data_IF_325070161389
#
_entry.id   IF_325070161389
#
_cell.length_a   1.000
_cell.length_b   1.000
_cell.length_c   1.000
_cell.angle_alpha   90.00
_cell.angle_beta   90.00
_cell.angle_gamma   90.00
#
_symmetry.space_group_name_H-M   'P 1'
#
loop_
_entity.id
_entity.type
_entity.pdbx_description
1 polymer ?
#
# COMPACT_ATOMS: atom_id res chain seq x y z
N UNK A 1 -15.92 10.40 -14.23
CA UNK A 1 -14.86 10.07 -14.44
C UNK A 1 -15.09 8.94 -13.25
N UNK A 2 -15.04 7.45 -13.50
CA UNK A 2 -15.12 6.72 -12.24
C UNK A 2 -13.81 6.46 -11.86
N UNK A 3 -13.60 6.80 -10.66
CA UNK A 3 -12.69 6.97 -9.83
C UNK A 3 -12.33 7.05 -8.42
N UNK A 4 -11.16 6.47 -7.56
CA UNK A 4 -10.92 6.42 -6.37
C UNK A 4 -9.98 7.64 -6.06
N UNK A 5 -10.12 8.12 -4.93
CA UNK A 5 -9.33 8.89 -4.10
C UNK A 5 -8.87 8.49 -3.04
N UNK A 6 -7.54 8.32 -3.38
CA UNK A 6 -7.20 7.70 -1.95
C UNK A 6 -6.68 8.39 -0.56
N UNK A 7 -6.81 8.18 0.31
CA UNK A 7 -6.68 9.45 1.35
C UNK A 7 -6.21 8.77 2.45
N UNK A 8 -5.97 7.54 3.11
CA UNK A 8 -4.71 7.22 3.73
C UNK A 8 -4.54 5.45 3.18
N UNK A 9 -3.47 5.00 3.50
CA UNK A 9 -2.48 4.16 3.42
C UNK A 9 -2.17 3.32 4.81
N UNK A 10 -2.10 1.98 4.73
CA UNK A 10 -2.20 1.46 6.06
C UNK A 10 -1.37 0.53 6.52
N UNK A 11 -0.54 0.51 7.20
CA UNK A 11 1.02 -0.25 6.74
C UNK A 11 0.75 -1.26 8.45
N UNK A 12 0.31 -2.81 8.24
CA UNK A 12 0.65 -3.15 9.60
C UNK A 12 2.25 -4.07 9.97
N UNK A 13 2.63 -3.57 10.90
CA UNK A 13 4.03 -4.05 11.27
C UNK A 13 4.29 -4.30 12.95
N UNK A 14 5.14 -5.19 12.69
CA UNK A 14 5.31 -4.88 14.56
C UNK A 14 6.61 -4.72 15.33
N UNK A 15 7.00 -4.71 16.16
CA UNK A 15 8.31 -4.12 16.62
C UNK A 15 8.14 -4.69 18.21
N UNK A 16 9.73 -5.06 18.90
CA UNK A 16 10.16 -5.57 19.83
C UNK A 16 10.72 -4.29 20.79
N UNK A 17 10.73 -3.03 20.42
CA UNK A 17 11.62 -1.87 21.24
C UNK A 17 10.33 -1.16 20.62
N UNK A 18 10.65 -0.09 21.62
CA UNK A 18 10.10 1.54 21.14
C UNK A 18 11.05 2.22 19.86
N UNK A 19 10.07 2.75 18.77
CA UNK A 19 11.22 3.23 17.72
C UNK A 19 10.64 4.63 17.33
N UNK A 20 11.11 4.98 16.37
CA UNK A 20 10.85 5.88 15.37
C UNK A 20 11.14 5.84 14.32
N UNK A 21 10.30 5.98 13.27
CA UNK A 21 9.95 5.46 11.68
C UNK A 21 9.97 6.73 10.80
N UNK A 22 11.12 7.13 9.88
CA UNK A 22 10.88 7.95 9.50
C UNK A 22 10.20 7.50 7.92
N UNK A 23 8.99 7.84 7.62
CA UNK A 23 8.22 6.82 6.35
C UNK A 23 7.36 7.64 5.34
N UNK A 24 7.27 7.35 3.68
CA UNK A 24 6.41 7.74 3.18
C UNK A 24 5.41 6.12 2.61
N UNK A 25 4.30 7.25 1.74
CA UNK A 25 3.24 6.09 1.20
C UNK A 25 3.05 6.43 -0.46
N UNK A 26 3.06 6.31 -0.87
CA UNK A 26 3.37 6.62 -2.70
C UNK A 26 1.95 5.60 -3.03
N UNK A 27 1.44 5.93 -4.42
CA UNK A 27 0.92 4.95 -5.56
C UNK A 27 1.67 5.32 -6.65
N UNK A 28 1.37 4.11 -7.28
CA UNK A 28 2.80 3.63 -8.52
C UNK A 28 1.88 3.36 -9.29
N UNK A 29 1.78 3.52 -10.46
CA UNK A 29 1.06 3.20 -11.61
C UNK A 29 1.85 1.19 -11.50
N UNK A 30 1.04 0.36 -12.10
CA UNK A 30 1.12 -0.74 -12.58
C UNK A 30 1.42 -1.25 -13.60
N UNK A 31 3.28 -1.50 -14.40
CA UNK A 31 3.70 -1.91 -15.42
C UNK A 31 3.99 -2.98 -15.58
N UNK A 32 3.63 -3.55 -17.16
CA UNK A 32 4.12 -4.99 -17.21
C UNK A 32 5.30 -5.08 -18.78
N UNK A 33 6.68 -5.16 -18.10
CA UNK A 33 7.15 -4.58 -18.92
C UNK A 33 8.35 -5.91 -19.31
N UNK A 34 7.99 -6.92 -18.78
CA UNK A 34 8.75 -8.68 -18.77
C UNK A 34 7.37 -9.63 -19.24
N UNK A 35 6.45 -9.47 -18.41
CA UNK A 35 5.48 -10.84 -18.38
C UNK A 35 4.04 -9.70 -18.22
N UNK A 36 3.08 -10.16 -18.82
CA UNK A 36 1.92 -9.19 -18.84
C UNK A 36 1.04 -9.76 -17.59
N UNK A 37 1.20 -11.00 -16.91
CA UNK A 37 0.58 -11.43 -15.66
C UNK A 37 1.21 -10.83 -14.28
N UNK A 38 3.19 -10.22 -14.02
CA UNK A 38 3.29 -9.65 -13.49
C UNK A 38 3.30 -8.62 -13.34
N UNK A 39 2.61 -7.80 -12.54
CA UNK A 39 2.57 -6.04 -13.04
C UNK A 39 3.78 -6.03 -11.87
N UNK A 40 4.66 -4.67 -12.19
CA UNK A 40 5.96 -4.29 -11.69
C UNK A 40 5.42 -3.04 -11.48
N UNK A 41 6.08 -1.87 -10.31
CA UNK A 41 5.75 -1.23 -9.80
C UNK A 41 6.28 -0.03 -11.08
N UNK A 42 5.47 0.98 -11.18
CA UNK A 42 5.87 2.00 -12.18
C UNK A 42 6.03 3.65 -12.10
N UNK A 43 5.78 4.53 -12.94
CA UNK A 43 6.05 5.66 -12.24
C UNK A 43 5.35 6.12 -10.85
N UNK A 44 5.75 6.69 -10.17
CA UNK A 44 4.91 7.44 -8.75
C UNK A 44 4.05 8.33 -9.51
N UNK A 45 2.97 8.45 -8.90
CA UNK A 45 1.33 9.02 -9.35
C UNK A 45 1.17 9.86 -8.48
N UNK A 46 1.60 9.65 -7.08
CA UNK A 46 1.03 10.52 -5.58
C UNK A 46 1.59 10.22 -4.85
N UNK A 47 2.37 10.90 -3.14
CA UNK A 47 2.91 11.15 -2.60
C UNK A 47 2.21 11.26 -1.55
N UNK A 48 2.94 10.65 -0.21
CA UNK A 48 2.23 11.40 1.45
C UNK A 48 3.10 12.32 1.60
N UNK A 49 4.26 12.48 1.19
CA UNK A 49 5.36 12.93 2.16
C UNK A 49 5.76 12.33 3.39
N UNK A 50 6.93 12.63 3.52
CA UNK A 50 7.78 12.22 5.05
C UNK A 50 7.32 12.34 6.10
N UNK A 51 6.62 11.25 6.99
CA UNK A 51 6.24 11.56 8.86
C UNK A 51 6.54 10.86 8.94
N UNK A 52 7.24 11.52 10.59
CA UNK A 52 7.83 10.82 11.29
C UNK A 52 6.83 9.70 12.58
N UNK A 53 6.74 8.52 12.33
CA UNK A 53 5.62 7.73 13.13
C UNK A 53 6.88 7.36 14.52
N UNK A 54 6.15 7.36 15.50
CA UNK A 54 6.78 7.05 16.89
C UNK A 54 5.79 5.69 17.55
N UNK A 55 6.78 4.81 17.63
CA UNK A 55 6.18 3.45 18.41
C UNK A 55 6.68 3.78 19.98
N UNK A 56 5.94 3.56 20.33
CA UNK A 56 5.95 3.78 21.94
C UNK A 56 6.38 2.82 23.00
N UNK A 57 6.24 1.50 22.21
CA UNK A 57 6.77 0.17 22.95
C UNK A 57 6.69 -1.07 21.65
N UNK A 58 6.94 -2.05 22.66
CA UNK A 58 6.72 -3.12 21.63
C UNK A 58 5.26 -3.85 21.33
N UNK A 59 4.82 -4.38 20.48
CA UNK A 59 4.08 -4.31 19.74
C UNK A 59 3.24 -5.17 18.63
N UNK A 60 2.21 -4.55 17.94
CA UNK A 60 1.37 -4.58 16.40
C UNK A 60 0.80 -3.35 16.19
N UNK A 61 0.92 -2.54 15.42
CA UNK A 61 0.68 -1.52 15.07
C UNK A 61 -0.01 -1.75 13.81
N UNK A 62 -1.39 -0.43 14.31
CA UNK A 62 -1.92 -0.41 12.37
C UNK A 62 -1.45 1.19 12.06
N UNK A 63 -0.64 1.73 11.06
CA UNK A 63 -0.11 3.01 11.17
C UNK A 63 -0.60 3.24 9.44
N UNK A 64 -1.79 4.16 9.52
CA UNK A 64 -1.79 4.42 8.85
C UNK A 64 -1.04 6.17 8.62
N UNK A 65 -0.88 6.62 7.18
CA UNK A 65 -0.17 7.97 6.82
C UNK A 65 -1.45 8.49 5.72
N UNK A 66 -1.31 9.57 6.06
CA UNK A 66 -2.64 10.72 5.24
C UNK A 66 -1.84 10.46 3.40
N UNK A 67 -2.58 10.30 2.70
CA UNK A 67 -2.05 10.82 1.39
C UNK A 67 -3.05 11.54 0.71
N UNK A 68 -2.64 12.75 -0.18
CA UNK A 68 -3.93 13.42 -1.45
C UNK A 68 -3.07 12.98 -2.38
N UNK A 69 -3.91 12.05 -3.03
CA UNK A 69 -3.97 11.29 -4.59
C UNK A 69 -4.61 11.74 -5.20
N UNK A 70 -5.07 12.65 -6.41
CA UNK A 70 -5.85 12.85 -7.11
C UNK A 70 -6.52 11.81 -7.57
N UNK A 71 -8.03 11.69 -8.17
CA UNK A 71 -8.88 10.90 -8.63
C UNK A 71 -7.98 9.72 -9.41
N UNK A 72 -8.13 8.64 -8.93
CA UNK A 72 -6.98 7.31 -9.98
C UNK A 72 -8.36 6.53 -10.47
N UNK A 73 -8.02 6.51 -11.75
CA UNK A 73 -9.29 6.16 -12.80
C UNK A 73 -9.12 4.71 -12.73
N UNK A 74 -9.76 3.55 -12.76
CA UNK A 74 -10.17 2.68 -12.21
C UNK A 74 -10.44 1.67 -13.72
N UNK A 75 -10.80 2.36 -14.41
CA UNK A 75 -11.35 1.69 -15.61
C UNK A 75 -9.75 1.12 -16.47
N UNK A 76 -9.67 -0.02 -17.31
CA UNK A 76 -8.71 -0.37 -18.18
C UNK A 76 -7.88 0.59 -19.54
N UNK A 77 -7.00 0.74 -19.58
CA UNK A 77 -6.07 0.12 -19.26
C UNK A 77 -5.27 0.53 -17.24
N UNK A 78 -5.82 1.37 -16.33
CA UNK A 78 -5.35 1.92 -15.61
C UNK A 78 -5.21 0.87 -14.38
N UNK A 79 -3.95 0.59 -13.54
CA UNK A 79 -3.69 -0.40 -12.79
C UNK A 79 -2.90 0.45 -11.80
N UNK A 80 -2.83 0.80 -10.82
CA UNK A 80 -2.06 1.23 -9.80
C UNK A 80 -1.40 0.14 -8.56
N UNK A 81 -0.34 0.16 -7.92
CA UNK A 81 -0.22 -0.52 -6.89
C UNK A 81 0.49 0.86 -6.03
N UNK A 82 0.04 0.10 -4.29
CA UNK A 82 0.67 1.00 -3.45
C UNK A 82 1.93 0.31 -2.69
N UNK A 83 2.79 1.74 -2.25
CA UNK A 83 4.21 1.62 -1.78
C UNK A 83 4.05 1.69 -0.82
N UNK A 84 5.17 1.24 0.45
CA UNK A 84 5.40 2.39 2.01
C UNK A 84 7.06 2.26 1.46
N UNK A 85 7.42 3.23 2.11
CA UNK A 85 9.15 3.53 2.31
C UNK A 85 9.94 3.66 3.90
N UNK A 86 10.68 3.41 3.87
CA UNK A 86 10.96 3.52 5.13
C UNK A 86 12.74 3.92 4.80
N UNK A 87 12.81 5.49 5.17
CA UNK A 87 13.65 6.18 4.94
C UNK A 87 14.62 6.01 6.11
N UNK A 88 14.18 6.07 7.30
CA UNK A 88 15.17 5.67 8.34
C UNK A 88 14.07 5.27 9.32
N UNK A 89 14.84 4.31 9.94
CA UNK A 89 14.47 3.59 11.35
C UNK A 89 15.74 3.90 12.58
N UNK A 90 15.09 3.61 13.92
CA UNK A 90 16.37 3.39 14.64
C UNK A 90 16.23 2.45 15.26
N UNK A 91 15.39 1.18 15.34
CA UNK A 91 15.15 -0.14 15.82
C UNK A 91 14.67 -0.94 14.34
N UNK A 92 14.77 -2.40 14.54
CA UNK A 92 14.18 -3.29 13.70
C UNK A 92 12.64 -3.02 13.82
N UNK A 93 11.91 -3.33 12.72
CA UNK A 93 10.85 -3.47 12.80
C UNK A 93 10.03 -4.90 11.88
N UNK A 94 9.42 -5.86 11.92
CA UNK A 94 8.52 -6.23 11.28
C UNK A 94 8.07 -6.38 10.17
N UNK A 95 7.80 -6.45 8.73
CA UNK A 95 6.56 -6.50 8.28
C UNK A 95 5.29 -7.65 8.71
N UNK A 96 3.85 -7.12 8.92
CA UNK A 96 3.27 -8.20 8.84
C UNK A 96 2.80 -8.69 7.55
N UNK A 97 2.94 -10.09 7.27
CA UNK A 97 2.28 -10.64 6.08
C UNK A 97 1.59 -11.52 6.58
N UNK A 98 0.44 -12.25 5.41
CA UNK A 98 -0.30 -13.52 5.51
C UNK A 98 0.90 -14.53 5.28
N UNK A 99 0.75 -15.90 5.63
CA UNK A 99 1.59 -16.86 5.45
C UNK A 99 1.12 -17.87 3.74
N UNK A 100 0.87 -16.69 3.01
CA UNK A 100 0.76 -17.54 1.29
C UNK A 100 1.54 -16.39 0.33
N UNK A 101 2.79 -17.06 0.52
CA UNK A 101 3.85 -16.55 -0.86
C UNK A 101 2.94 -16.29 -2.05
N UNK A 102 2.73 -15.65 -2.72
CA UNK A 102 2.06 -15.29 -4.15
C UNK A 102 3.63 -14.38 -5.05
N UNK A 103 4.35 -14.74 -5.60
CA UNK A 103 4.42 -14.29 -6.85
C UNK A 103 4.08 -12.89 -7.20
N UNK A 104 4.87 -12.02 -7.89
CA UNK A 104 4.21 -10.40 -8.21
C UNK A 104 2.93 -9.39 -7.43
N UNK A 105 3.64 -9.77 -6.34
CA UNK A 105 2.72 -8.93 -5.24
C UNK A 105 3.07 -8.25 -4.25
N UNK A 106 4.97 -8.51 -4.32
CA UNK A 106 5.38 -7.61 -2.92
C UNK A 106 6.82 -7.90 -3.89
N UNK A 107 7.10 -6.20 -4.00
CA UNK A 107 8.25 -5.96 -4.94
C UNK A 107 9.27 -4.93 -3.90
N UNK A 108 10.45 -5.39 -4.47
CA UNK A 108 11.49 -4.05 -3.29
C UNK A 108 12.40 -3.70 -4.02
N UNK A 109 12.87 -2.19 -4.75
CA UNK A 109 13.51 -1.75 -5.30
C UNK A 109 14.97 -1.58 -5.29
N UNK A 110 15.05 -1.32 -3.42
CA UNK A 110 16.47 -0.83 -2.75
C UNK A 110 17.48 0.04 -3.82
N UNK A 111 16.67 0.89 -4.50
CA UNK A 111 17.87 1.44 -5.51
C UNK A 111 18.32 0.93 -6.50
N UNK A 112 17.83 -0.25 -7.10
CA UNK A 112 18.82 -1.31 -7.97
C UNK A 112 17.35 -2.07 -8.92
N UNK A 113 16.48 -1.45 -9.09
CA UNK A 113 15.35 -1.75 -9.75
C UNK A 113 14.43 -2.89 -9.15
N UNK A 114 13.49 -2.95 -9.98
CA UNK A 114 12.34 -4.02 -9.03
C UNK A 114 12.76 -5.54 -8.93
N UNK A 115 12.11 -6.26 -7.47
CA UNK A 115 12.64 -7.40 -7.04
C UNK A 115 11.19 -7.80 -6.74
N UNK A 116 11.24 -9.13 -7.04
CA UNK A 116 10.23 -10.06 -6.59
C UNK A 116 10.61 -10.29 -5.32
N UNK A 117 10.38 -9.60 -4.03
CA UNK A 117 10.47 -10.23 -2.64
C UNK A 117 10.23 -12.09 -2.46
N UNK A 118 8.83 -12.47 -3.13
CA UNK A 118 8.84 -13.53 -2.69
C UNK A 118 9.48 -14.73 -3.65
N UNK A 119 9.80 -14.63 -5.08
CA UNK A 119 10.72 -15.67 -6.09
C UNK A 119 12.15 -15.27 -5.66
N UNK A 120 12.92 -14.30 -5.32
CA UNK A 120 14.11 -13.75 -5.62
C UNK A 120 14.89 -14.22 -3.91
N UNK A 121 13.53 -13.34 -2.39
CA UNK A 121 13.67 -13.78 -1.39
C UNK A 121 13.12 -14.56 -0.55
N UNK A 122 12.20 -15.62 -0.82
CA UNK A 122 11.60 -16.57 -0.14
C UNK A 122 10.53 -15.55 0.46
N UNK A 123 10.58 -14.64 0.70
CA UNK A 123 9.07 -13.78 1.11
C UNK A 123 8.24 -14.51 1.68
N UNK A 124 7.79 -14.42 3.43
CA UNK A 124 6.98 -15.27 3.34
C UNK A 124 5.54 -15.20 3.38
N UNK A 125 5.26 -13.87 2.52
CA UNK A 125 3.58 -14.34 2.09
C UNK A 125 3.43 -12.40 1.92
N UNK A 126 2.35 -12.05 1.29
CA UNK A 126 1.84 -11.10 1.36
C UNK A 126 1.63 -10.14 1.89
N UNK A 127 2.42 -8.86 2.03
CA UNK A 127 2.26 -7.63 2.79
C UNK A 127 0.98 -7.45 3.12
N UNK A 128 0.47 -7.41 4.36
CA UNK A 128 -0.76 -6.95 5.29
C UNK A 128 -0.41 -5.37 4.92
N UNK A 129 -1.22 -5.02 3.85
CA UNK A 129 -1.16 -3.66 3.46
C UNK A 129 -2.63 -3.27 2.61
N UNK A 130 -3.12 -1.65 3.06
CA UNK A 130 -4.26 -1.51 2.29
C UNK A 130 -4.37 -0.21 2.04
N UNK A 131 -5.50 0.48 1.64
CA UNK A 131 -5.55 1.97 1.77
C UNK A 131 -7.23 1.67 2.43
N UNK A 132 -7.31 3.23 2.62
CA UNK A 132 -8.88 3.92 2.12
C UNK A 132 -8.74 4.99 1.02
N UNK A 133 -10.17 4.47 1.04
CA UNK A 133 -10.56 5.07 -1.16
C UNK A 133 -11.76 5.71 -0.62
N UNK A 134 -12.03 7.07 -1.38
CA UNK A 134 -13.19 7.50 -1.78
C UNK A 134 -13.60 7.52 -2.94
N UNK A 135 -15.07 7.14 -3.70
CA UNK A 135 -15.15 7.20 -5.03
C UNK A 135 -15.39 9.00 -4.89
N UNK A 136 -14.77 9.53 -6.48
CA UNK A 136 -14.20 10.61 -7.03
C UNK A 136 -15.58 11.31 -7.21
N UNK A 137 -16.80 10.63 -7.10
CA UNK A 137 -18.10 10.65 -7.85
C UNK A 137 -18.88 11.24 -6.61
N UNK A 138 -19.72 11.93 -6.31
CA UNK A 138 -20.82 11.80 -5.74
C UNK A 138 -22.03 10.59 -6.00
N UNK A 139 -22.11 9.75 -4.97
CA UNK A 139 -23.15 8.70 -5.21
C UNK A 139 -24.32 9.15 -5.41
N UNK A 140 -24.65 8.21 -6.62
CA UNK A 140 -26.08 8.66 -6.96
C UNK A 140 -27.21 8.32 -5.76
N UNK A 141 -28.30 9.32 -5.73
CA UNK A 141 -28.67 9.56 -4.67
C UNK A 141 -29.72 7.98 -4.00
N UNK A 142 -29.75 7.15 -4.57
CA UNK A 142 -30.29 5.84 -4.17
C UNK A 142 -29.07 5.25 -3.24
N UNK A 143 -28.09 5.16 -3.83
CA UNK A 143 -27.13 4.09 -3.05
C UNK A 143 -26.20 4.70 -2.18
N UNK A 144 -26.57 5.98 -1.67
CA UNK A 144 -26.19 6.51 0.08
C UNK A 144 -26.37 5.76 0.77
N UNK A 145 -27.27 4.95 0.91
CA UNK A 145 -27.96 4.12 1.88
C UNK A 145 -27.74 2.74 1.81
N UNK A 146 -27.10 2.04 0.32
CA UNK A 146 -26.60 0.31 0.27
C UNK A 146 -24.74 0.67 0.44
N UNK A 147 -24.21 1.77 -0.11
CA UNK A 147 -22.80 1.44 0.21
C UNK A 147 -21.99 1.65 1.09
N UNK A 148 -22.23 2.33 1.86
CA UNK A 148 -21.82 2.00 3.37
C UNK A 148 -21.15 1.28 4.35
N UNK A 149 -22.09 0.23 3.74
CA UNK A 149 -22.56 -1.14 3.94
C UNK A 149 -20.97 -1.87 3.38
N UNK A 150 -20.38 -1.81 2.02
CA UNK A 150 -20.03 -2.35 1.38
C UNK A 150 -18.27 -2.56 1.06
N UNK A 151 -17.87 -1.58 1.90
CA UNK A 151 -16.57 -1.32 1.96
C UNK A 151 -15.85 -1.80 3.49
N UNK A 152 -16.70 -2.96 3.43
CA UNK A 152 -15.41 -3.91 4.40
C UNK A 152 -14.82 -4.82 3.38
N UNK A 153 -14.64 -4.68 2.16
CA UNK A 153 -14.08 -5.60 0.91
C UNK A 153 -12.78 -5.77 0.87
N UNK A 154 -12.11 -6.61 1.56
CA UNK A 154 -11.17 -7.53 1.70
C UNK A 154 -10.09 -6.74 2.62
N UNK A 155 -10.34 -7.16 4.09
CA UNK A 155 -9.27 -7.94 4.97
C UNK A 155 -9.42 -9.58 4.55
N UNK A 156 -8.49 -10.24 3.84
CA UNK A 156 -7.99 -11.86 4.01
C UNK A 156 -7.10 -11.73 5.16
#
# INVERSE_FOLDING_TARGET
MHGFDVNTVHVLLQTAVACSLLMSVDVEEAIFPTDPNCPEPGSEWCNSGLYLVVLPGPGAYDIGLPIDCPCLAVFPPYKYLLSFRFEAANAPVDLITDNFPSPCTSWNNWGLGWKDLVVEYGFPGNLSFYADADCCEPTIPVEGKTWGAIKQLYKQ
#
